data_IF_105920069228
#
_entry.id   IF_105920069228
#
_cell.length_a   1.000
_cell.length_b   1.000
_cell.length_c   1.000
_cell.angle_alpha   90.00
_cell.angle_beta   90.00
_cell.angle_gamma   90.00
#
_symmetry.space_group_name_H-M   'P 1'
#
loop_
_entity.id
_entity.type
_entity.pdbx_description
1 polymer ?
#
# COMPACT_ATOMS: atom_id res chain seq x y z
N UNK A 1 39.97 49.30 -18.05
CA UNK A 1 39.29 48.95 -18.87
C UNK A 1 39.14 47.59 -18.95
N UNK A 2 38.47 46.43 -18.54
CA UNK A 2 38.44 44.98 -18.88
C UNK A 2 36.70 44.65 -19.07
N UNK A 3 36.69 44.04 -20.16
CA UNK A 3 35.21 43.89 -20.91
C UNK A 3 35.01 42.87 -19.92
N UNK A 4 33.79 43.10 -19.63
CA UNK A 4 32.70 42.19 -18.98
C UNK A 4 31.93 41.21 -20.42
N UNK A 5 31.90 40.73 -20.73
CA UNK A 5 31.18 39.89 -21.89
C UNK A 5 30.09 38.76 -21.45
N UNK A 6 28.59 39.54 -21.01
CA UNK A 6 27.69 38.67 -20.78
C UNK A 6 27.50 37.85 -22.05
N UNK A 7 27.50 36.72 -22.09
CA UNK A 7 27.08 35.71 -22.50
C UNK A 7 25.55 35.07 -21.64
N UNK A 8 24.44 35.35 -22.06
CA UNK A 8 23.16 35.25 -21.71
C UNK A 8 23.23 33.54 -22.66
N UNK A 9 23.36 32.58 -21.47
CA UNK A 9 23.11 31.00 -21.84
C UNK A 9 21.46 31.11 -21.62
N UNK A 10 20.75 31.34 -22.65
CA UNK A 10 19.37 30.63 -22.66
C UNK A 10 19.57 29.57 -22.42
N UNK A 11 18.93 29.37 -21.24
CA UNK A 11 18.37 27.86 -20.66
C UNK A 11 17.50 27.64 -21.70
N UNK A 12 17.40 26.34 -22.39
CA UNK A 12 16.06 25.77 -23.28
C UNK A 12 15.21 25.45 -21.76
N UNK A 13 14.29 25.65 -21.16
CA UNK A 13 13.59 25.75 -20.49
C UNK A 13 12.93 24.05 -20.63
N UNK A 14 12.72 23.14 -20.01
CA UNK A 14 12.39 21.71 -20.12
C UNK A 14 10.58 22.03 -19.79
N UNK A 15 9.94 22.06 -21.14
CA UNK A 15 8.71 22.76 -20.14
C UNK A 15 7.90 21.63 -19.91
N UNK A 16 8.04 20.33 -19.79
CA UNK A 16 7.97 19.07 -18.99
C UNK A 16 7.99 19.26 -17.08
N UNK A 17 9.43 19.86 -16.96
CA UNK A 17 9.83 19.59 -15.97
C UNK A 17 9.45 20.65 -15.00
N UNK A 18 8.07 20.32 -14.76
CA UNK A 18 7.05 21.36 -13.32
C UNK A 18 8.05 21.00 -11.61
N UNK A 19 8.07 22.26 -10.88
CA UNK A 19 8.50 22.76 -9.89
C UNK A 19 9.32 21.29 -8.73
N UNK A 20 7.58 20.41 -8.80
CA UNK A 20 7.70 19.81 -7.90
C UNK A 20 8.83 18.56 -7.95
N UNK A 21 9.36 18.15 -9.50
CA UNK A 21 10.19 17.29 -10.08
C UNK A 21 11.47 17.45 -10.24
N UNK A 22 11.85 18.93 -9.71
CA UNK A 22 13.13 19.06 -10.36
C UNK A 22 14.20 18.90 -8.90
N UNK A 23 13.62 18.41 -7.80
CA UNK A 23 14.67 18.22 -6.39
C UNK A 23 14.49 16.65 -6.70
N UNK A 24 14.12 15.76 -7.92
CA UNK A 24 14.36 14.27 -7.83
C UNK A 24 15.23 14.14 -9.04
N UNK A 25 16.12 13.74 -8.57
CA UNK A 25 17.61 13.70 -10.00
C UNK A 25 16.86 12.48 -10.33
N UNK A 26 16.84 12.66 -11.90
CA UNK A 26 16.60 11.95 -13.22
C UNK A 26 15.18 11.14 -13.27
N UNK A 27 14.39 12.42 -12.77
CA UNK A 27 12.67 12.30 -12.62
C UNK A 27 12.37 12.84 -14.49
N UNK A 28 11.51 11.43 -14.69
CA UNK A 28 11.43 11.39 -15.77
C UNK A 28 10.04 12.12 -16.62
N UNK A 29 9.40 13.28 -16.02
CA UNK A 29 9.08 14.47 -16.34
C UNK A 29 9.94 15.75 -16.26
N UNK A 30 11.41 15.73 -15.57
CA UNK A 30 12.06 16.03 -15.92
C UNK A 30 13.10 16.13 -17.01
N UNK A 31 13.20 14.72 -17.86
CA UNK A 31 13.79 14.66 -18.84
C UNK A 31 12.91 15.58 -19.81
N UNK A 32 14.18 15.84 -21.10
CA UNK A 32 13.70 16.17 -22.22
C UNK A 32 13.15 15.15 -23.28
N UNK A 33 12.10 15.58 -23.75
CA UNK A 33 11.10 14.98 -24.87
C UNK A 33 12.32 14.12 -25.71
N UNK A 34 12.40 13.05 -26.18
CA UNK A 34 13.11 12.62 -27.38
C UNK A 34 12.18 13.11 -28.40
N UNK A 35 13.41 14.01 -29.22
CA UNK A 35 12.82 14.88 -30.32
C UNK A 35 12.94 14.02 -31.36
N UNK A 36 13.26 12.74 -31.50
CA UNK A 36 12.85 11.66 -32.60
C UNK A 36 12.13 10.71 -32.39
N UNK A 37 10.98 10.86 -31.15
CA UNK A 37 9.90 9.98 -30.74
C UNK A 37 9.29 10.86 -31.16
N UNK A 38 8.77 10.83 -32.75
CA UNK A 38 7.56 10.93 -33.31
C UNK A 38 6.54 9.94 -33.42
N UNK A 39 5.47 10.59 -33.17
CA UNK A 39 4.02 9.83 -33.35
C UNK A 39 4.31 8.33 -34.50
N UNK A 40 4.61 8.98 -35.36
CA UNK A 40 4.43 8.11 -36.76
C UNK A 40 5.91 7.39 -36.37
N UNK A 41 6.70 7.72 -35.72
CA UNK A 41 8.26 6.37 -36.01
C UNK A 41 8.18 5.67 -34.66
N UNK A 42 7.83 6.62 -33.63
CA UNK A 42 8.21 6.12 -32.03
C UNK A 42 6.48 6.59 -31.69
N UNK A 43 5.84 5.53 -31.74
CA UNK A 43 4.61 5.71 -30.75
C UNK A 43 3.87 4.22 -30.90
N UNK A 44 3.17 3.30 -30.47
CA UNK A 44 2.49 2.45 -30.35
C UNK A 44 1.35 2.20 -31.53
N UNK A 45 1.91 1.57 -32.25
CA UNK A 45 0.62 1.27 -32.99
C UNK A 45 -0.58 0.71 -32.82
N UNK A 46 -1.80 0.25 -33.72
CA UNK A 46 -2.80 0.17 -32.72
C UNK A 46 -3.01 -1.40 -32.64
N UNK A 47 -2.28 -2.25 -33.50
CA UNK A 47 -1.88 -3.54 -33.19
C UNK A 47 -0.98 -3.95 -32.22
N UNK A 48 0.14 -3.16 -31.84
CA UNK A 48 0.79 -2.92 -30.35
C UNK A 48 0.12 -2.45 -28.93
N UNK A 49 -0.79 -1.81 -29.45
CA UNK A 49 -2.16 -1.58 -28.36
C UNK A 49 -2.68 -2.46 -28.27
N UNK A 50 -3.14 -2.54 -29.31
CA UNK A 50 -4.44 -4.09 -28.72
C UNK A 50 -3.31 -5.36 -28.11
N UNK A 51 -2.30 -5.53 -28.58
CA UNK A 51 -1.00 -6.22 -28.39
C UNK A 51 -0.87 -6.19 -26.67
N UNK A 52 -0.65 -4.89 -26.47
CA UNK A 52 -0.51 -4.16 -24.94
C UNK A 52 -1.62 -4.85 -24.01
N UNK A 53 -2.30 -4.24 -24.25
CA UNK A 53 -3.80 -4.26 -23.90
C UNK A 53 -4.11 -6.02 -23.54
N UNK A 54 -4.25 -6.42 -24.41
CA UNK A 54 -4.00 -7.93 -24.39
C UNK A 54 -3.10 -8.84 -23.11
N UNK A 55 -1.74 -8.57 -23.40
CA UNK A 55 -0.85 -9.19 -22.58
C UNK A 55 -0.87 -8.50 -20.78
N UNK A 56 -1.60 -7.22 -20.87
CA UNK A 56 -1.80 -6.68 -19.69
C UNK A 56 -3.15 -7.56 -18.81
N UNK A 57 -3.92 -7.70 -19.88
CA UNK A 57 -5.12 -8.20 -19.13
C UNK A 57 -4.60 -10.29 -19.29
N UNK A 58 -3.94 -10.54 -19.77
CA UNK A 58 -3.65 -11.91 -19.78
C UNK A 58 -2.56 -12.26 -17.95
N UNK A 59 -1.76 -11.22 -18.23
CA UNK A 59 -0.65 -11.19 -16.90
C UNK A 59 -1.61 -10.47 -15.61
N UNK A 60 -2.43 -9.68 -15.72
CA UNK A 60 -3.22 -9.58 -14.70
C UNK A 60 -4.42 -10.37 -14.28
N UNK A 61 -5.06 -11.04 -15.25
CA UNK A 61 -6.26 -11.85 -15.15
C UNK A 61 -5.63 -13.19 -14.17
N UNK A 62 -4.45 -13.54 -14.42
CA UNK A 62 -3.87 -14.89 -13.94
C UNK A 62 -2.99 -14.31 -12.28
N UNK A 63 -3.26 -13.60 -12.02
CA UNK A 63 -2.46 -13.21 -10.09
C UNK A 63 -3.35 -13.37 -9.39
N UNK A 64 -3.18 -13.71 -8.03
CA UNK A 64 -4.29 -14.07 -6.72
C UNK A 64 -3.61 -13.31 -6.10
N UNK A 65 -4.86 -12.57 -5.33
CA UNK A 65 -6.21 -12.31 -5.80
C UNK A 65 -6.23 -11.64 -7.34
N UNK A 66 -7.07 -11.79 -8.07
CA UNK A 66 -7.05 -11.02 -9.75
C UNK A 66 -6.94 -9.60 -9.42
N UNK A 67 -5.74 -9.03 -10.21
CA UNK A 67 -5.87 -7.46 -10.14
C UNK A 67 -6.65 -7.15 -10.85
N UNK A 68 -6.75 -5.67 -10.94
CA UNK A 68 -7.88 -5.15 -11.60
C UNK A 68 -8.09 -4.87 -12.88
N UNK A 69 -9.32 -4.85 -13.20
CA UNK A 69 -9.38 -4.32 -14.80
C UNK A 69 -9.27 -2.91 -14.98
N UNK A 70 -8.16 -2.83 -16.17
CA UNK A 70 -7.64 -1.46 -16.78
C UNK A 70 -8.62 -0.45 -17.17
N UNK A 71 -9.50 -1.26 -17.83
CA UNK A 71 -10.75 -0.62 -18.32
C UNK A 71 -11.35 0.68 -17.63
N UNK A 72 -11.36 -0.34 -16.15
CA UNK A 72 -11.97 0.14 -14.97
C UNK A 72 -11.31 1.28 -14.23
N UNK A 73 -10.29 1.54 -14.55
CA UNK A 73 -8.99 2.66 -13.82
C UNK A 73 -9.25 3.47 -15.33
N UNK A 74 -9.38 3.63 -16.46
CA UNK A 74 -9.20 4.32 -17.56
C UNK A 74 -10.57 5.30 -17.17
N UNK A 75 -11.76 4.62 -16.82
CA UNK A 75 -13.05 4.63 -17.00
C UNK A 75 -13.45 5.83 -15.92
N UNK A 76 -12.19 5.34 -14.54
CA UNK A 76 -12.54 6.29 -13.43
C UNK A 76 -13.02 7.47 -13.32
N UNK A 77 -14.52 8.27 -12.65
CA UNK A 77 -14.83 9.39 -12.70
C UNK A 77 -13.61 10.13 -11.96
N UNK A 78 -13.07 9.91 -10.91
CA UNK A 78 -12.00 10.58 -10.09
C UNK A 78 -10.17 10.59 -10.77
N UNK A 79 -9.93 9.94 -11.61
CA UNK A 79 -8.80 10.16 -11.86
C UNK A 79 -9.10 11.30 -13.44
N UNK A 80 -8.08 12.41 -13.08
CA UNK A 80 -8.37 13.88 -13.43
C UNK A 80 -6.39 14.27 -14.25
N UNK A 81 -5.96 13.05 -14.25
CA UNK A 81 -4.39 13.54 -14.35
C UNK A 81 -3.81 12.16 -14.32
N UNK A 82 -2.95 11.68 -16.00
CA UNK A 82 -2.20 10.73 -16.13
C UNK A 82 -0.61 11.04 -16.17
N UNK A 83 0.41 10.40 -15.79
CA UNK A 83 1.58 10.69 -16.27
C UNK A 83 1.88 9.14 -16.90
N UNK A 84 2.40 9.21 -17.84
CA UNK A 84 3.27 7.62 -18.66
C UNK A 84 4.28 7.89 -19.04
N UNK A 85 5.47 6.72 -18.98
CA UNK A 85 6.39 6.70 -19.44
C UNK A 85 6.73 5.00 -19.47
N UNK A 86 7.92 5.01 -20.68
CA UNK A 86 8.47 3.66 -21.45
C UNK A 86 9.93 3.97 -21.48
N UNK A 87 10.50 2.85 -21.42
CA UNK A 87 11.44 2.27 -21.69
C UNK A 87 12.04 0.79 -21.91
N UNK A 88 12.79 0.99 -22.54
CA UNK A 88 13.51 -0.47 -23.13
C UNK A 88 14.70 -0.54 -22.22
N UNK A 89 14.15 -2.15 -21.89
CA UNK A 89 15.13 -2.84 -20.69
C UNK A 89 16.46 -4.01 -21.68
N UNK A 90 16.91 -3.96 -22.10
CA UNK A 90 17.99 -4.92 -23.23
C UNK A 90 18.05 -6.54 -22.79
N UNK A 91 18.34 -6.08 -21.15
CA UNK A 91 18.62 -7.61 -20.44
C UNK A 91 17.40 -8.37 -19.53
N UNK A 92 16.20 -7.87 -20.04
CA UNK A 92 15.21 -8.14 -18.77
C UNK A 92 14.21 -8.82 -19.85
N UNK A 93 13.38 -9.75 -19.75
CA UNK A 93 12.65 -10.67 -20.18
C UNK A 93 11.41 -9.93 -21.04
N UNK A 94 11.37 -9.00 -20.28
CA UNK A 94 9.89 -8.05 -21.73
C UNK A 94 11.13 -7.09 -21.39
N UNK A 95 11.18 -6.79 -23.11
CA UNK A 95 12.59 -5.75 -23.16
C UNK A 95 11.67 -4.52 -23.50
N UNK A 96 10.57 -3.95 -23.78
CA UNK A 96 9.60 -2.60 -23.76
C UNK A 96 8.68 -2.72 -22.46
N UNK A 97 8.67 -1.66 -21.51
CA UNK A 97 7.78 -1.41 -20.91
C UNK A 97 7.18 0.17 -20.81
N UNK A 98 5.74 -0.43 -20.41
CA UNK A 98 4.79 1.00 -20.57
C UNK A 98 4.03 1.02 -19.86
N UNK A 99 4.60 2.26 -18.72
CA UNK A 99 3.59 2.70 -17.18
C UNK A 99 3.04 3.50 -17.43
N UNK A 100 1.98 3.84 -17.09
CA UNK A 100 0.89 5.11 -16.62
C UNK A 100 0.28 5.02 -15.61
N UNK A 101 1.01 5.88 -14.73
CA UNK A 101 0.72 6.18 -13.07
C UNK A 101 -0.85 7.31 -13.42
N UNK A 102 -1.87 7.18 -12.74
CA UNK A 102 -3.34 7.86 -12.82
C UNK A 102 -3.15 8.55 -11.42
N UNK A 103 -3.23 9.93 -11.10
CA UNK A 103 -3.03 10.64 -10.05
C UNK A 103 -4.22 10.18 -8.84
N UNK A 104 -5.69 9.58 -9.08
CA UNK A 104 -6.06 9.17 -8.25
C UNK A 104 -6.39 7.30 -8.34
N UNK A 105 -5.87 6.60 -7.65
CA UNK A 105 -6.08 4.96 -7.13
C UNK A 105 -7.46 4.96 -7.56
N UNK A 106 -7.84 3.80 -7.85
CA UNK A 106 -8.92 3.33 -8.05
C UNK A 106 -9.72 2.48 -6.95
N UNK A 107 -10.96 3.07 -6.61
CA UNK A 107 -12.09 3.26 -5.67
C UNK A 107 -13.26 2.58 -5.59
N UNK A 108 -14.06 2.36 -6.87
CA UNK A 108 -14.52 1.20 -6.74
C UNK A 108 -14.87 0.70 -8.11
N UNK A 109 -14.44 -0.80 -7.57
CA UNK A 109 -14.13 -1.83 -9.22
C UNK A 109 -15.75 -2.18 -9.86
N UNK A 110 -16.81 -1.87 -9.41
CA UNK A 110 -18.00 -2.07 -9.98
C UNK A 110 -18.86 -0.78 -10.91
N UNK A 111 -18.09 0.42 -10.36
CA UNK A 111 -18.97 1.77 -10.76
C UNK A 111 -18.08 3.06 -10.82
N UNK A 112 -17.06 2.41 -11.53
CA UNK A 112 -15.79 3.18 -11.93
C UNK A 112 -16.43 4.79 -12.32
N UNK A 113 -17.97 5.34 -13.08
CA UNK A 113 -18.60 6.10 -12.99
C UNK A 113 -19.72 6.23 -12.49
N UNK A 114 -20.27 7.64 -12.14
CA UNK A 114 -21.36 7.80 -11.69
C UNK A 114 -22.33 7.78 -12.70
N UNK A 115 -23.76 6.80 -12.57
CA UNK A 115 -24.57 6.82 -14.15
C UNK A 115 -25.58 7.63 -13.89
N UNK A 116 -25.78 8.17 -14.99
CA UNK A 116 -26.44 9.66 -15.17
C UNK A 116 -26.09 10.25 -16.43
N UNK A 117 -26.59 11.48 -16.93
CA UNK A 117 -26.99 12.34 -17.53
C UNK A 117 -25.39 12.88 -17.54
N UNK A 118 -24.50 13.07 -19.39
CA UNK A 118 -23.22 13.07 -19.13
C UNK A 118 -23.48 15.02 -18.76
N UNK A 119 -22.03 15.40 -18.30
CA UNK A 119 -22.11 16.23 -17.00
C UNK A 119 -23.16 16.92 -16.37
N UNK A 120 -24.06 15.77 -15.85
CA UNK A 120 -25.10 15.84 -14.72
C UNK A 120 -24.25 16.76 -13.59
N UNK A 121 -23.09 16.35 -13.47
CA UNK A 121 -22.24 16.70 -12.15
C UNK A 121 -21.22 18.07 -12.09
N UNK A 122 -21.15 18.06 -13.19
CA UNK A 122 -20.28 19.23 -13.70
C UNK A 122 -21.08 20.43 -14.54
N UNK A 123 -22.19 21.01 -14.88
CA UNK A 123 -22.51 21.78 -15.59
C UNK A 123 -21.77 22.84 -16.06
N UNK A 124 -21.09 23.61 -15.16
CA UNK A 124 -20.40 24.56 -15.42
C UNK A 124 -18.85 24.37 -15.62
N UNK A 125 -18.60 22.92 -15.68
CA UNK A 125 -17.26 22.47 -16.08
C UNK A 125 -17.65 21.79 -17.21
N UNK A 126 -18.35 21.06 -18.09
CA UNK A 126 -18.12 20.09 -19.19
C UNK A 126 -17.76 20.83 -20.12
N UNK A 127 -16.43 20.04 -20.72
CA UNK A 127 -15.79 19.95 -21.92
C UNK A 127 -15.46 18.62 -22.33
N UNK A 128 -16.52 18.79 -23.64
CA UNK A 128 -16.60 17.95 -25.03
C UNK A 128 -17.08 16.55 -24.17
N UNK A 129 -18.11 16.85 -23.30
CA UNK A 129 -19.20 15.87 -22.32
C UNK A 129 -18.18 15.31 -21.30
N UNK A 130 -16.95 15.71 -21.03
CA UNK A 130 -16.28 14.90 -19.49
C UNK A 130 -15.89 16.64 -18.84
N UNK A 131 -16.10 16.36 -17.02
CA UNK A 131 -15.50 16.95 -16.56
C UNK A 131 -14.25 17.89 -16.54
N UNK A 132 -14.24 19.00 -16.57
CA UNK A 132 -12.82 19.50 -17.01
C UNK A 132 -12.67 20.77 -16.10
N UNK A 133 -11.76 20.68 -15.09
CA UNK A 133 -11.14 21.57 -14.10
C UNK A 133 -9.94 22.01 -14.57
N UNK A 134 -9.41 21.99 -15.59
CA UNK A 134 -8.22 22.35 -16.04
C UNK A 134 -6.91 21.84 -15.26
N UNK A 135 -5.89 22.29 -15.33
CA UNK A 135 -4.17 21.83 -14.25
C UNK A 135 -4.65 21.80 -13.05
N UNK A 136 -6.12 21.80 -12.23
CA UNK A 136 -6.39 21.90 -10.90
C UNK A 136 -6.11 20.70 -10.19
N UNK A 137 -5.28 20.40 -9.28
CA UNK A 137 -4.94 18.98 -8.55
C UNK A 137 -4.69 19.45 -7.05
N UNK A 138 -5.66 18.56 -6.60
CA UNK A 138 -5.06 18.27 -5.18
C UNK A 138 -3.99 17.42 -4.56
N UNK A 139 -3.65 17.95 -3.58
CA UNK A 139 -2.30 16.98 -3.16
C UNK A 139 -2.78 16.41 -2.18
N UNK A 140 -1.90 14.92 -1.56
CA UNK A 140 -1.93 14.78 -0.44
C UNK A 140 -3.39 13.88 0.04
N UNK A 141 -3.70 13.65 -1.30
CA UNK A 141 -5.10 12.35 -1.20
C UNK A 141 -6.09 13.38 -0.80
N UNK A 142 -6.15 14.91 -1.17
CA UNK A 142 -7.44 15.50 -1.49
C UNK A 142 -8.28 15.09 -2.97
N UNK A 143 -9.43 15.67 -2.86
CA UNK A 143 -10.06 15.18 -4.07
C UNK A 143 -11.20 16.34 -4.58
N UNK A 144 -10.75 16.22 -5.82
CA UNK A 144 -11.43 17.35 -6.82
C UNK A 144 -12.85 16.87 -6.73
N UNK A 145 -13.24 18.03 -6.27
CA UNK A 145 -15.19 18.15 -6.50
C UNK A 145 -15.11 18.98 -7.94
N UNK A 146 -16.11 17.83 -8.73
CA UNK A 146 -16.38 18.38 -10.12
C UNK A 146 -17.48 19.62 -10.15
N UNK A 147 -18.22 19.20 -9.39
CA UNK A 147 -19.21 20.85 -9.54
C UNK A 147 -18.78 21.94 -9.14
N UNK A 148 -17.72 22.36 -7.80
CA UNK A 148 -16.79 23.43 -7.63
C UNK A 148 -15.49 23.73 -8.43
N UNK A 149 -15.00 22.60 -9.13
CA UNK A 149 -13.51 22.54 -9.18
C UNK A 149 -13.02 23.45 -7.82
N UNK A 150 -13.36 22.33 -6.22
CA UNK A 150 -12.40 23.03 -5.58
C UNK A 150 -11.80 21.14 -4.67
N UNK A 151 -10.53 21.61 -3.89
CA UNK A 151 -10.36 20.51 -3.62
C UNK A 151 -10.78 20.79 -2.17
N UNK A 152 -11.36 18.88 -2.11
CA UNK A 152 -11.72 18.46 -0.55
C UNK A 152 -10.43 17.95 0.10
N UNK A 153 -9.38 18.52 0.83
CA UNK A 153 -8.75 18.46 1.69
C UNK A 153 -8.77 16.92 2.88
N UNK A 154 -7.85 16.43 3.09
CA UNK A 154 -7.48 15.29 4.49
C UNK A 154 -7.33 16.21 5.42
N UNK A 155 -8.20 16.16 6.64
CA UNK A 155 -8.04 16.84 8.06
C UNK A 155 -6.85 17.28 8.29
N UNK A 156 -5.89 16.52 7.50
CA UNK A 156 -4.18 17.15 8.12
C UNK A 156 -4.10 18.04 7.43
N UNK A 157 -4.39 18.56 5.98
CA UNK A 157 -3.92 19.48 4.82
C UNK A 157 -5.20 20.64 4.89
N UNK A 158 -4.62 21.51 4.35
CA UNK A 158 -5.91 22.92 3.48
C UNK A 158 -5.03 23.69 2.59
N UNK A 159 -6.13 24.85 2.13
CA UNK A 159 -5.73 25.81 0.75
C UNK A 159 -6.09 24.82 -0.49
N UNK A 160 -6.31 25.65 -1.37
CA UNK A 160 -6.55 25.45 -2.76
C UNK A 160 -6.35 24.32 -3.26
N UNK A 161 -5.44 23.59 -2.85
CA UNK A 161 -4.96 22.40 -3.99
C UNK A 161 -4.32 21.23 -2.47
N UNK A 162 -4.89 21.48 -1.47
CA UNK A 162 -3.98 20.63 -0.17
C UNK A 162 -2.71 20.39 0.31
N UNK A 163 -2.32 21.13 -0.67
CA UNK A 163 -0.34 21.61 -0.15
C UNK A 163 -0.12 21.58 1.74
N UNK A 164 -0.83 22.62 2.02
CA UNK A 164 -0.55 23.05 3.48
C UNK A 164 -0.76 22.17 4.69
N UNK A 165 0.03 21.93 4.83
CA UNK A 165 0.02 20.83 6.21
C UNK A 165 -0.09 21.58 7.13
N UNK A 166 -1.88 21.30 7.97
CA UNK A 166 -1.62 22.23 9.78
C UNK A 166 -0.59 22.38 10.08
N UNK A 167 -0.36 23.73 10.40
CA UNK A 167 1.21 23.73 11.47
C UNK A 167 0.60 23.04 12.19
N UNK A 168 1.11 22.04 12.88
CA UNK A 168 0.99 21.65 14.17
C UNK A 168 1.26 22.58 15.08
N UNK A 169 0.24 23.10 16.20
CA UNK A 169 0.76 24.11 17.58
C UNK A 169 1.96 23.29 17.79
N UNK A 170 3.25 24.25 17.72
CA UNK A 170 4.34 22.93 18.64
C UNK A 170 4.09 23.11 19.56
N UNK A 171 3.39 22.55 20.55
CA UNK A 171 3.20 21.84 22.07
C UNK A 171 4.73 21.40 21.62
N UNK A 172 5.36 21.80 22.67
CA UNK A 172 7.21 21.13 22.80
C UNK A 172 6.69 19.33 23.67
N UNK A 173 6.03 18.44 22.98
CA UNK A 173 6.22 16.96 23.26
C UNK A 173 7.30 16.83 23.43
N UNK A 174 7.99 16.47 24.92
CA UNK A 174 9.18 15.77 24.81
C UNK A 174 9.42 14.03 24.01
N UNK A 175 10.77 14.78 23.37
CA UNK A 175 11.16 13.65 22.15
C UNK A 175 11.76 12.25 23.47
N UNK A 176 10.66 11.65 23.72
CA UNK A 176 10.95 9.97 24.14
C UNK A 176 10.98 9.52 23.11
N UNK A 177 12.16 9.02 22.28
CA UNK A 177 11.93 7.71 21.92
C UNK A 177 11.61 6.69 22.12
N UNK A 178 10.81 6.05 21.63
CA UNK A 178 10.13 4.54 21.77
C UNK A 178 10.72 3.55 21.52
N UNK A 179 11.13 2.52 22.06
CA UNK A 179 11.64 1.23 21.58
C UNK A 179 11.09 0.32 21.96
N UNK A 180 10.32 -0.66 20.64
CA UNK A 180 9.90 -1.38 20.78
C UNK A 180 10.17 -2.79 21.63
N UNK A 181 9.48 -3.49 21.74
CA UNK A 181 10.37 -5.01 22.19
C UNK A 181 11.50 -5.86 20.88
N UNK A 182 11.32 -5.58 19.87
CA UNK A 182 11.83 -5.63 18.70
C UNK A 182 12.56 -5.22 18.40
N UNK A 183 13.54 -3.82 19.23
CA UNK A 183 14.17 -2.81 19.23
C UNK A 183 13.93 -1.57 17.57
N UNK A 184 12.68 -1.64 17.78
CA UNK A 184 12.54 -0.74 16.36
C UNK A 184 12.24 0.73 17.34
N UNK A 185 13.29 1.80 16.62
CA UNK A 185 13.14 3.09 17.16
C UNK A 185 12.04 3.96 16.66
N UNK A 186 11.12 4.81 17.55
CA UNK A 186 9.72 5.26 16.82
C UNK A 186 10.15 6.81 17.65
N UNK A 187 10.45 7.73 17.12
CA UNK A 187 9.97 8.84 17.51
C UNK A 187 8.85 10.04 17.46
N UNK A 188 8.08 9.27 16.77
CA UNK A 188 6.85 10.44 16.96
C UNK A 188 5.73 10.00 17.89
N UNK A 189 4.62 10.41 18.00
CA UNK A 189 3.27 10.60 18.98
C UNK A 189 2.73 9.40 18.72
N UNK A 190 2.87 8.40 20.13
CA UNK A 190 2.30 6.85 19.86
C UNK A 190 0.70 6.91 19.82
N UNK A 191 0.10 6.01 18.90
CA UNK A 191 -1.15 6.37 18.79
C UNK A 191 -1.51 6.13 20.27
N UNK A 192 -3.14 6.61 20.38
CA UNK A 192 -4.04 5.97 22.04
C UNK A 192 -4.42 4.09 21.42
N UNK A 193 -5.16 3.26 21.90
CA UNK A 193 -5.19 2.61 22.67
C UNK A 193 -6.79 2.52 20.90
N UNK A 194 -7.57 3.25 21.17
CA UNK A 194 -8.59 3.39 20.59
C UNK A 194 -8.47 3.87 19.18
N UNK A 195 -7.43 4.61 18.61
CA UNK A 195 -6.36 4.76 17.50
C UNK A 195 -6.24 3.29 17.12
N UNK A 196 -5.19 2.84 17.68
CA UNK A 196 -4.40 1.72 17.14
C UNK A 196 -5.97 0.47 16.83
N UNK A 197 -6.87 0.60 17.53
CA UNK A 197 -7.77 -0.12 16.51
C UNK A 197 -7.84 -0.26 15.13
N UNK A 198 -7.61 0.75 14.31
CA UNK A 198 -7.89 1.12 13.35
C UNK A 198 -6.80 0.94 12.37
N UNK A 199 -5.28 0.12 13.21
CA UNK A 199 -4.40 -0.06 12.84
C UNK A 199 -3.88 -1.70 12.76
N UNK A 200 -2.95 -1.72 11.89
CA UNK A 200 -2.91 -3.62 11.54
C UNK A 200 -3.98 -4.48 11.66
N UNK A 201 -3.70 -5.08 12.17
CA UNK A 201 -4.93 -6.15 12.74
C UNK A 201 -5.78 -5.98 13.66
N UNK A 202 -6.42 -4.61 13.95
CA UNK A 202 -7.03 -4.32 15.47
C UNK A 202 -6.49 -3.91 16.32
N UNK A 203 -4.76 -3.43 15.93
CA UNK A 203 -3.84 -2.82 16.87
C UNK A 203 -2.66 -4.11 16.73
N UNK A 204 -2.90 -5.13 16.35
CA UNK A 204 -1.58 -6.02 15.90
C UNK A 204 -0.46 -5.93 15.15
N UNK A 205 0.35 -6.65 14.95
CA UNK A 205 0.94 -6.52 14.14
C UNK A 205 0.62 -7.50 12.60
N UNK A 206 0.59 -7.69 11.63
CA UNK A 206 0.67 -8.75 10.84
C UNK A 206 1.52 -10.40 10.73
N UNK A 207 0.88 -11.29 10.33
CA UNK A 207 1.64 -12.13 10.53
C UNK A 207 3.65 -12.37 9.47
N UNK A 208 3.38 -11.45 8.47
CA UNK A 208 4.57 -11.23 7.96
C UNK A 208 5.58 -9.94 8.80
N UNK A 209 5.30 -9.41 9.92
CA UNK A 209 6.05 -8.98 10.70
C UNK A 209 7.18 -9.39 11.31
N UNK A 210 8.43 -9.31 11.41
CA UNK A 210 9.36 -9.84 12.62
C UNK A 210 8.76 -10.54 14.07
N UNK A 211 8.18 -9.27 13.82
CA UNK A 211 7.27 -9.47 15.96
C UNK A 211 6.45 -10.61 15.73
N UNK A 212 6.55 -11.36 14.66
CA UNK A 212 5.06 -12.62 14.22
C UNK A 212 5.82 -13.69 13.55
N UNK A 213 7.23 -13.54 13.50
CA UNK A 213 8.28 -14.80 12.59
C UNK A 213 8.46 -14.04 10.70
N UNK A 214 7.72 -13.38 11.25
CA UNK A 214 7.73 -12.50 9.22
C UNK A 214 9.23 -12.24 8.95
N UNK A 215 8.78 -11.32 7.50
CA UNK A 215 10.62 -11.52 7.19
C UNK A 215 10.65 -9.95 7.03
N UNK A 216 9.03 -8.72 7.50
CA UNK A 216 9.34 -6.94 7.54
C UNK A 216 10.12 -6.90 8.79
N UNK A 217 11.21 -6.45 8.52
CA UNK A 217 11.91 -5.88 9.78
C UNK A 217 12.18 -4.17 10.17
N UNK A 218 12.54 -4.32 11.25
CA UNK A 218 12.61 -2.53 11.48
C UNK A 218 13.04 -1.16 10.59
N UNK A 219 13.84 -2.28 9.20
CA UNK A 219 13.98 -1.29 8.52
C UNK A 219 13.17 -0.70 8.18
N UNK A 220 11.90 -1.80 7.44
CA UNK A 220 10.69 -1.14 6.82
C UNK A 220 9.53 -0.04 7.02
N UNK A 221 10.21 -0.06 8.80
CA UNK A 221 9.16 1.27 9.57
C UNK A 221 9.68 2.81 9.41
N UNK A 222 10.85 2.73 8.44
CA UNK A 222 11.07 3.99 8.23
C UNK A 222 11.03 4.17 6.21
N UNK A 223 10.96 3.23 6.38
CA UNK A 223 10.79 3.29 4.43
C UNK A 223 8.79 3.75 3.86
N UNK A 224 8.54 2.95 5.02
CA UNK A 224 7.07 2.27 4.14
C UNK A 224 5.75 2.73 5.25
N UNK A 225 5.05 3.96 4.88
CA UNK A 225 4.56 4.46 5.78
C UNK A 225 2.98 3.28 6.16
N UNK A 226 2.98 2.63 4.89
CA UNK A 226 1.74 1.47 5.53
C UNK A 226 2.75 0.08 6.28
N UNK A 227 3.86 -0.37 6.42
CA UNK A 227 4.11 -0.93 7.57
C UNK A 227 4.15 -0.47 8.67
N UNK A 228 4.44 0.95 9.04
CA UNK A 228 3.92 1.63 10.04
C UNK A 228 2.59 1.39 10.70
N UNK A 229 1.88 1.44 9.86
CA UNK A 229 0.28 2.02 10.77
C UNK A 229 -0.64 0.63 10.21
N UNK A 230 -0.54 0.08 8.75
CA UNK A 230 -1.12 -1.36 8.29
C UNK A 230 -1.01 -2.57 8.32
N UNK A 231 0.41 -2.84 8.82
CA UNK A 231 1.03 -3.95 8.56
C UNK A 231 1.45 -4.19 10.31
N UNK A 232 2.78 -3.42 10.75
CA UNK A 232 3.49 -3.64 12.04
C UNK A 232 3.11 -2.80 12.89
N UNK A 233 2.09 -2.10 13.58
CA UNK A 233 1.82 -0.97 14.11
C UNK A 233 2.65 -1.21 15.57
N UNK A 234 2.76 -2.39 16.16
CA UNK A 234 3.50 -2.87 17.35
C UNK A 234 4.89 -3.00 17.12
N UNK A 235 5.44 -3.81 16.44
CA UNK A 235 6.66 -3.64 15.97
C UNK A 235 7.82 -2.02 15.48
N UNK A 236 6.94 -1.64 15.31
CA UNK A 236 7.44 -0.10 14.38
C UNK A 236 7.11 0.96 15.40
N UNK A 237 6.48 0.03 16.78
CA UNK A 237 6.45 1.22 18.01
C UNK A 237 5.38 2.42 18.01
N UNK A 238 4.15 2.52 16.79
CA UNK A 238 3.23 3.31 16.91
C UNK A 238 2.05 3.16 17.89
N UNK A 239 2.13 1.64 18.25
CA UNK A 239 0.85 1.17 19.16
C UNK A 239 1.62 0.43 19.97
N UNK A 240 0.85 0.38 21.41
CA UNK A 240 1.18 -0.61 21.91
C UNK A 240 0.36 -1.82 21.77
N UNK A 241 1.12 -2.88 22.00
CA UNK A 241 0.52 -4.42 21.48
C UNK A 241 -0.77 -4.05 22.49
N UNK A 242 -1.99 -4.93 22.10
CA UNK A 242 -3.28 -5.25 23.05
C UNK A 242 -2.84 -6.19 24.20
N UNK A 243 -3.92 -6.06 25.21
CA UNK A 243 -4.36 -6.68 26.48
C UNK A 243 -3.19 -6.83 26.81
N UNK A 244 -2.12 -5.90 26.96
CA UNK A 244 -1.21 -5.54 27.85
C UNK A 244 0.43 -6.56 27.27
N UNK A 245 0.06 -7.10 25.72
CA UNK A 245 1.21 -7.98 25.31
C UNK A 245 1.00 -9.54 25.88
N UNK A 246 0.03 -9.68 25.87
CA UNK A 246 -0.61 -11.24 26.21
C UNK A 246 -0.67 -12.03 24.85
N UNK A 247 0.44 -13.04 24.82
CA UNK A 247 0.74 -13.97 24.12
C UNK A 247 0.36 -15.24 23.78
N UNK A 248 -0.87 -15.94 22.94
CA UNK A 248 -1.24 -16.99 22.87
C UNK A 248 0.05 -18.17 22.38
N UNK A 249 0.46 -19.34 22.82
CA UNK A 249 1.03 -20.33 22.32
C UNK A 249 0.63 -21.18 21.78
N UNK A 250 1.70 -22.01 20.92
CA UNK A 250 1.53 -22.81 19.81
C UNK A 250 0.63 -22.87 19.27
N UNK A 251 0.35 -21.51 17.89
CA UNK A 251 -0.16 -21.16 17.18
C UNK A 251 -1.85 -20.30 17.43
N UNK A 252 -1.76 -20.05 18.80
CA UNK A 252 -3.09 -19.72 19.19
C UNK A 252 -3.37 -18.30 18.91
N UNK A 253 -4.47 -17.50 18.87
CA UNK A 253 -4.81 -16.29 18.00
C UNK A 253 -5.43 -15.59 18.99
N UNK A 254 -4.71 -14.32 19.92
CA UNK A 254 -5.33 -13.75 20.69
C UNK A 254 -6.59 -12.42 19.70
N UNK A 255 -7.71 -12.67 20.56
CA UNK A 255 -8.57 -11.81 20.04
C UNK A 255 -8.34 -10.01 20.92
N UNK A 256 -8.40 -9.20 19.93
CA UNK A 256 -7.74 -7.97 20.69
C UNK A 256 -9.00 -7.34 21.51
N UNK A 257 -10.11 -7.38 21.43
CA UNK A 257 -11.24 -7.13 22.27
C UNK A 257 -11.72 -8.18 23.13
N UNK A 258 -11.77 -8.64 23.46
CA UNK A 258 -11.92 -9.91 24.73
C UNK A 258 -10.65 -10.26 25.13
N UNK A 259 -9.13 -10.15 24.69
CA UNK A 259 -7.95 -10.82 25.56
C UNK A 259 -8.22 -12.03 25.87
N UNK A 260 -9.07 -13.20 24.83
CA UNK A 260 -9.07 -14.25 25.07
C UNK A 260 -8.36 -15.19 23.95
N UNK A 261 -7.68 -15.91 24.44
CA UNK A 261 -7.08 -16.93 23.23
C UNK A 261 -7.90 -17.51 22.77
N UNK A 262 -7.92 -17.95 21.24
CA UNK A 262 -8.73 -19.09 20.35
C UNK A 262 -7.10 -20.13 20.38
N UNK A 263 -7.41 -21.22 20.91
CA UNK A 263 -6.51 -22.16 20.83
C UNK A 263 -6.80 -23.40 19.62
N UNK A 264 -5.54 -23.16 18.82
CA UNK A 264 -5.68 -24.77 17.92
C UNK A 264 -5.32 -26.05 18.77
N UNK A 265 -6.63 -27.12 18.27
CA UNK A 265 -6.42 -28.18 19.06
C UNK A 265 -4.89 -28.89 18.88
N UNK A 266 -4.31 -29.73 19.94
CA UNK A 266 -4.95 -30.39 20.96
C UNK A 266 -4.93 -29.42 22.18
N UNK A 267 -4.53 -27.91 21.68
CA UNK A 267 -4.13 -26.68 23.13
C UNK A 267 -5.56 -26.22 23.35
N UNK A 268 -5.73 -25.83 24.95
CA UNK A 268 -6.47 -25.00 25.32
C UNK A 268 -6.72 -23.97 26.16
N UNK A 269 -7.24 -22.92 26.16
CA UNK A 269 -7.35 -22.04 27.21
C UNK A 269 -7.30 -21.82 28.32
N UNK A 270 -6.61 -20.77 28.88
CA UNK A 270 -6.50 -19.41 28.34
C UNK A 270 -5.38 -19.17 27.49
N UNK A 271 -4.15 -19.54 27.65
CA UNK A 271 -2.88 -19.24 26.99
C UNK A 271 -2.52 -20.07 26.00
N UNK A 272 -3.34 -21.22 25.41
CA UNK A 272 -2.79 -22.22 24.72
C UNK A 272 -1.64 -23.02 25.01
N UNK A 273 -0.90 -22.95 26.26
CA UNK A 273 0.31 -23.23 26.40
C UNK A 273 0.56 -25.23 26.98
N UNK A 274 -1.17 -25.41 27.25
CA UNK A 274 -1.45 -26.40 27.83
C UNK A 274 -2.64 -28.03 26.44
N UNK A 275 -1.84 -28.94 26.47
CA UNK A 275 -2.90 -29.87 25.54
C UNK A 275 -3.86 -30.32 26.29
N UNK A 276 -5.00 -30.53 25.84
CA UNK A 276 -6.33 -31.33 26.20
C UNK A 276 -6.02 -32.62 25.66
N UNK A 277 -5.76 -33.19 26.86
CA UNK A 277 -5.35 -34.91 26.58
C UNK A 277 -6.20 -35.93 27.14
N UNK A 278 -7.75 -35.23 27.03
CA UNK A 278 -8.51 -35.80 27.33
C UNK A 278 -8.97 -36.79 26.41
N UNK A 279 -8.46 -36.82 24.83
CA UNK A 279 -8.89 -37.55 23.99
C UNK A 279 -7.96 -38.64 23.63
N UNK A 280 -8.41 -40.09 23.18
CA UNK A 280 -7.38 -40.66 22.82
C UNK A 280 -6.80 -40.15 21.26
N UNK A 281 -5.34 -40.48 20.57
CA UNK A 281 -5.13 -40.83 19.98
C UNK A 281 -6.10 -41.64 18.55
N UNK A 282 -6.33 -40.72 17.27
CA UNK A 282 -6.73 -41.60 16.47
C UNK A 282 -6.67 -43.09 15.87
N UNK A 283 -7.41 -43.87 15.87
CA UNK A 283 -6.99 -45.65 15.08
C UNK A 283 -6.20 -45.59 13.86
N UNK A 284 -5.94 -44.12 12.69
CA UNK A 284 -4.81 -44.22 11.95
C UNK A 284 -3.96 -43.78 12.83
N UNK A 285 -3.49 -43.06 13.70
CA UNK A 285 -2.14 -43.02 13.99
C UNK A 285 -0.75 -43.89 13.95
N UNK A 286 -1.03 -45.09 14.19
CA UNK A 286 0.12 -46.35 14.10
C UNK A 286 0.15 -46.04 12.79
N UNK A 287 0.02 -46.19 11.68
CA UNK A 287 -0.03 -46.04 10.43
C UNK A 287 0.99 -44.81 9.67
N UNK A 288 0.79 -43.55 10.24
CA UNK A 288 1.64 -42.77 10.20
C UNK A 288 2.64 -42.07 10.22
N UNK A 289 4.12 -42.17 10.46
CA UNK A 289 5.34 -41.74 10.25
C UNK A 289 5.48 -40.92 11.76
N UNK A 290 6.06 -40.55 12.54
CA UNK A 290 6.75 -39.80 13.12
C UNK A 290 6.68 -38.38 12.89
N UNK A 291 7.48 -38.21 11.87
CA UNK A 291 8.00 -37.07 11.18
C UNK A 291 6.74 -36.07 10.66
N UNK A 292 5.41 -36.67 10.75
CA UNK A 292 3.56 -36.36 9.64
C UNK A 292 3.11 -35.18 11.22
N UNK A 293 4.15 -35.16 12.11
CA UNK A 293 4.03 -34.75 13.30
C UNK A 293 4.20 -32.81 12.52
N UNK A 294 5.30 -33.00 12.24
CA UNK A 294 6.17 -31.77 11.54
C UNK A 294 5.19 -31.59 10.06
N UNK A 295 5.14 -31.92 9.61
CA UNK A 295 5.08 -32.21 8.27
C UNK A 295 3.53 -31.50 7.78
N UNK A 296 2.38 -31.95 9.06
CA UNK A 296 1.33 -31.68 8.49
C UNK A 296 0.63 -31.10 9.98
N UNK A 297 -0.40 -30.22 9.75
CA UNK A 297 -0.53 -29.16 10.68
C UNK A 297 -1.63 -29.93 11.29
N UNK A 298 -2.44 -31.49 10.99
CA UNK A 298 -3.42 -32.21 11.60
C UNK A 298 -2.93 -33.25 12.11
N UNK A 299 -1.99 -33.68 12.23
CA UNK A 299 -1.24 -34.82 12.84
C UNK A 299 -1.42 -34.66 14.42
N UNK A 300 -0.87 -33.87 14.67
CA UNK A 300 -0.79 -32.95 16.45
C UNK A 300 -2.35 -33.12 16.75
N UNK A 301 -3.12 -32.45 15.92
CA UNK A 301 -4.69 -32.88 16.57
C UNK A 301 -4.96 -34.04 16.91
N UNK A 302 -4.99 -34.98 15.41
CA UNK A 302 -5.31 -36.33 15.80
C UNK A 302 -4.45 -37.38 16.56
N UNK A 303 -3.07 -37.02 16.63
CA UNK A 303 -2.02 -38.24 16.93
C UNK A 303 -1.54 -37.18 18.24
N UNK A 304 -1.85 -36.51 19.71
CA UNK A 304 -1.20 -35.79 20.36
C UNK A 304 -0.21 -36.53 21.05
N UNK A 305 -0.77 -38.07 21.17
CA UNK A 305 0.48 -38.54 22.32
C UNK A 305 1.36 -39.42 21.53
N UNK A 306 1.44 -39.75 19.92
CA UNK A 306 2.34 -40.19 18.90
C UNK A 306 3.27 -39.08 19.04
N UNK A 307 2.84 -37.82 19.00
CA UNK A 307 3.71 -36.54 18.70
C UNK A 307 4.22 -35.99 20.00
N UNK A 308 4.01 -37.09 20.98
CA UNK A 308 4.53 -36.45 21.93
C UNK A 308 4.23 -35.33 22.87
N UNK A 309 3.61 -34.59 22.47
CA UNK A 309 2.50 -33.54 23.17
C UNK A 309 1.72 -34.12 23.96
N UNK A 310 0.87 -35.46 24.22
CA UNK A 310 0.12 -35.80 25.44
C UNK A 310 1.06 -37.06 26.20
N UNK A 311 0.66 -37.16 27.18
CA UNK A 311 1.58 -38.34 27.81
C UNK A 311 0.49 -39.82 27.61
#
# INVERSE_FOLDING_TARGET
MKILLHMVLTLFQVTTCREEFRDIPGHTMCMPDNVNATPNQWGVSETEKNDIVKQHNMLRGSIEPTATDLLTMMAQNGTYLVGCGFAVCENEYYKHYYVCNYAAGQSDLGKPYTLGERCSKCPKFCKDGLCDCGDKKCNNGGTLNPETCECECKKIFFGPSCDKPIKAKETSISKSGFTSTHGCKYSGKRASAEECKKYGENGQDKSMCDSRGGTVTCKQCDQFSNVRSEMCPVMCGLCDPPCNGKVCSNGGTLDSETCECACAPPYQPPTCDEADCSKPDNKACPAWPKDYCSKYANVPEKCPKKCGICP
#
